data_IF_117308781256
#
_entry.id   IF_117308781256
#
_cell.length_a   1.000
_cell.length_b   1.000
_cell.length_c   1.000
_cell.angle_alpha   90.00
_cell.angle_beta   90.00
_cell.angle_gamma   90.00
#
_symmetry.space_group_name_H-M   'P 1'
#
loop_
_entity.id
_entity.type
_entity.pdbx_description
1 polymer ?
#
# COMPACT_ATOMS: atom_id res chain seq x y z
N UNK A 1 -4.92 -42.67 -42.61
CA UNK A 1 -4.39 -41.68 -42.26
C UNK A 1 -5.50 -40.74 -41.40
N UNK A 2 -6.95 -41.32 -40.70
CA UNK A 2 -7.81 -40.86 -40.21
C UNK A 2 -7.32 -41.03 -38.79
N UNK A 3 -6.61 -42.82 -38.71
CA UNK A 3 -6.18 -42.53 -37.22
C UNK A 3 -5.01 -42.46 -36.35
N UNK A 4 -4.22 -41.84 -37.23
CA UNK A 4 -3.35 -41.03 -36.79
C UNK A 4 -3.86 -39.47 -36.37
N UNK A 5 -4.74 -38.76 -36.52
CA UNK A 5 -5.31 -37.29 -36.04
C UNK A 5 -5.63 -36.86 -34.63
N UNK A 6 -6.35 -38.16 -34.10
CA UNK A 6 -6.70 -38.22 -32.91
C UNK A 6 -5.33 -38.13 -31.65
N UNK A 7 -4.51 -39.10 -31.99
CA UNK A 7 -3.07 -39.17 -30.95
C UNK A 7 -2.58 -37.90 -30.96
N UNK A 8 -2.52 -37.60 -32.49
CA UNK A 8 -1.60 -36.08 -32.92
C UNK A 8 -1.71 -34.55 -31.77
N UNK A 9 -3.45 -34.89 -32.16
CA UNK A 9 -4.15 -33.65 -31.43
C UNK A 9 -3.74 -33.73 -30.07
N UNK A 10 -3.60 -35.23 -28.90
CA UNK A 10 -3.64 -35.35 -27.83
C UNK A 10 -1.95 -34.39 -27.39
N UNK A 11 -1.21 -34.93 -28.54
CA UNK A 11 -0.28 -35.02 -28.11
C UNK A 11 0.09 -33.07 -28.07
N UNK A 12 -0.56 -32.30 -29.12
CA UNK A 12 -0.79 -30.96 -28.78
C UNK A 12 -1.01 -30.29 -28.05
N UNK A 13 -2.24 -31.15 -27.47
CA UNK A 13 -3.16 -30.27 -26.04
C UNK A 13 -2.18 -30.94 -24.80
N UNK A 14 -1.43 -31.84 -24.35
CA UNK A 14 -0.41 -32.19 -24.08
C UNK A 14 0.97 -31.36 -23.76
N UNK A 15 1.39 -31.27 -25.25
CA UNK A 15 2.44 -29.74 -25.21
C UNK A 15 1.84 -28.36 -25.01
N UNK A 16 0.63 -27.96 -25.21
CA UNK A 16 -0.21 -26.75 -24.80
C UNK A 16 0.20 -26.26 -23.34
N UNK A 17 -0.43 -27.59 -22.49
CA UNK A 17 -0.72 -27.77 -21.24
C UNK A 17 0.64 -27.39 -20.60
N UNK A 18 1.70 -28.02 -21.46
CA UNK A 18 3.22 -27.69 -20.47
C UNK A 18 3.85 -26.66 -21.05
N UNK A 19 3.52 -25.78 -22.09
CA UNK A 19 4.08 -24.48 -21.77
C UNK A 19 3.45 -23.54 -21.03
N UNK A 20 2.69 -23.43 -20.99
CA UNK A 20 1.76 -22.12 -19.57
C UNK A 20 2.62 -22.23 -18.19
N UNK A 21 3.69 -22.20 -17.92
CA UNK A 21 3.90 -21.93 -16.29
C UNK A 21 3.28 -20.47 -16.18
N UNK A 22 3.02 -20.34 -14.18
CA UNK A 22 2.25 -19.30 -13.21
C UNK A 22 2.30 -18.51 -14.49
N UNK A 23 1.37 -17.11 -14.73
CA UNK A 23 1.97 -15.54 -14.91
C UNK A 23 2.53 -15.19 -13.93
N UNK A 24 4.21 -14.99 -13.51
CA UNK A 24 4.74 -14.48 -13.27
C UNK A 24 4.60 -12.89 -12.32
N UNK A 25 4.49 -12.21 -13.57
CA UNK A 25 4.19 -10.28 -13.59
C UNK A 25 3.18 -10.38 -14.60
N UNK A 26 2.19 -9.62 -14.05
CA UNK A 26 1.05 -8.52 -14.41
C UNK A 26 0.77 -7.06 -14.09
N UNK A 27 0.20 -6.06 -14.40
CA UNK A 27 -0.48 -5.21 -13.95
C UNK A 27 -1.78 -4.99 -13.89
N UNK A 28 -2.26 -6.15 -14.32
CA UNK A 28 -3.74 -6.52 -14.24
C UNK A 28 -4.25 -7.83 -13.48
N UNK A 29 -4.57 -8.20 -12.09
CA UNK A 29 -5.46 -8.40 -11.26
C UNK A 29 -5.95 -8.43 -10.07
N UNK A 30 -6.84 -9.08 -9.74
CA UNK A 30 -8.20 -8.94 -8.62
C UNK A 30 -7.09 -8.11 -7.47
N UNK A 31 -5.94 -8.64 -7.01
CA UNK A 31 -4.91 -7.94 -5.77
C UNK A 31 -4.94 -6.63 -6.56
N UNK A 32 -4.59 -6.32 -7.22
CA UNK A 32 -4.26 -5.01 -7.65
C UNK A 32 -5.77 -4.01 -7.58
N UNK A 33 -6.57 -4.69 -7.79
CA UNK A 33 -8.27 -4.05 -7.94
C UNK A 33 -8.45 -3.82 -6.27
N UNK A 34 -8.14 -4.94 -5.43
CA UNK A 34 -7.88 -4.67 -3.99
C UNK A 34 -7.37 -3.55 -3.19
N UNK A 35 -6.05 -2.97 -3.59
CA UNK A 35 -5.17 -2.47 -3.73
C UNK A 35 -5.73 -1.20 -3.91
N UNK A 36 -5.96 -0.82 -5.49
CA UNK A 36 -6.72 0.63 -5.49
C UNK A 36 -7.59 0.52 -4.70
N UNK A 37 -8.53 -0.31 -4.35
CA UNK A 37 -9.64 -0.08 -3.55
C UNK A 37 -9.57 0.58 -2.00
N UNK A 38 -8.13 -0.19 -1.31
CA UNK A 38 -7.28 0.37 -0.15
C UNK A 38 -7.73 1.82 -0.12
N UNK A 39 -6.39 2.45 -1.26
CA UNK A 39 -6.09 3.30 -1.59
C UNK A 39 -7.38 4.61 -1.69
N UNK A 40 -8.23 4.31 -2.57
CA UNK A 40 -9.51 5.04 -2.63
C UNK A 40 -10.29 4.88 -1.12
N UNK A 41 -10.45 4.17 -0.60
CA UNK A 41 -10.74 4.00 1.11
C UNK A 41 -10.01 4.48 2.01
N UNK A 42 -8.58 5.05 1.65
CA UNK A 42 -7.70 5.50 2.54
C UNK A 42 -8.55 7.12 2.27
N UNK A 43 -8.07 7.74 0.59
CA UNK A 43 -8.42 8.90 0.62
C UNK A 43 -9.77 9.90 0.81
N UNK A 44 -10.94 8.56 0.81
CA UNK A 44 -12.51 8.74 1.53
C UNK A 44 -12.47 8.77 2.84
N UNK A 45 -10.96 8.59 3.71
CA UNK A 45 -11.43 8.17 5.05
C UNK A 45 -11.72 7.36 5.56
N UNK A 46 -12.49 6.42 4.85
CA UNK A 46 -13.35 4.99 4.89
C UNK A 46 -12.56 4.03 5.72
N UNK A 47 -12.23 3.54 6.94
CA UNK A 47 -11.29 2.58 7.35
C UNK A 47 -11.67 1.12 7.90
N UNK A 48 -11.55 0.60 6.50
CA UNK A 48 -12.05 -0.61 6.56
C UNK A 48 -10.52 -1.86 6.16
N UNK A 49 -10.67 -2.33 7.15
CA UNK A 49 -9.91 -3.31 7.63
C UNK A 49 -10.06 -4.96 6.97
N UNK A 50 -10.75 -4.73 6.89
CA UNK A 50 -11.90 -6.36 6.11
C UNK A 50 -11.45 -7.50 4.61
N UNK A 51 -10.22 -6.11 4.07
CA UNK A 51 -8.93 -6.79 3.31
C UNK A 51 -7.88 -7.37 3.24
N UNK A 52 -7.45 -7.57 4.85
CA UNK A 52 -6.66 -7.66 5.48
C UNK A 52 -7.16 -9.08 6.13
N UNK A 53 -6.10 -10.12 6.13
CA UNK A 53 -6.22 -11.20 7.35
C UNK A 53 -6.10 -10.56 8.66
N UNK A 54 -6.82 -11.31 9.87
CA UNK A 54 -6.77 -11.32 10.86
C UNK A 54 -5.26 -11.17 11.81
N UNK A 55 -4.29 -11.76 10.92
CA UNK A 55 -2.83 -12.00 11.66
C UNK A 55 -1.85 -11.27 10.82
N UNK A 56 -2.55 -10.49 10.45
CA UNK A 56 -1.52 -9.69 8.62
C UNK A 56 -1.03 -8.70 10.12
N UNK A 57 0.13 -8.41 8.59
CA UNK A 57 1.37 -7.11 9.65
C UNK A 57 1.95 -6.34 8.83
N UNK A 58 1.79 -5.40 9.41
CA UNK A 58 1.54 -4.00 8.91
C UNK A 58 3.24 -3.35 9.14
N UNK A 59 4.38 -3.24 8.48
CA UNK A 59 5.11 -2.30 8.39
C UNK A 59 5.40 -1.24 7.87
N UNK A 60 5.75 0.07 8.94
CA UNK A 60 5.85 1.24 8.02
C UNK A 60 7.13 1.45 8.37
N UNK A 61 8.46 1.67 7.62
CA UNK A 61 9.34 2.31 7.71
C UNK A 61 10.23 1.74 9.25
N UNK A 62 9.71 0.61 9.31
CA UNK A 62 10.29 -0.19 10.48
C UNK A 62 10.09 -2.01 9.78
N UNK A 63 11.48 -2.69 11.04
CA UNK A 63 10.99 -4.29 10.96
C UNK A 63 10.61 -4.42 11.84
N UNK A 64 10.29 -4.02 12.93
CA UNK A 64 10.68 -4.53 14.25
C UNK A 64 9.07 -4.02 14.61
N UNK A 65 8.38 -4.62 15.73
CA UNK A 65 6.82 -4.64 15.47
C UNK A 65 5.71 -4.32 14.64
N UNK A 66 5.16 -5.01 14.29
CA UNK A 66 4.48 -4.84 12.90
C UNK A 66 3.25 -4.38 13.69
N UNK A 67 2.69 -3.37 13.26
CA UNK A 67 1.31 -3.48 13.28
C UNK A 67 0.09 -4.53 13.02
N UNK A 68 -0.94 -4.71 13.62
CA UNK A 68 -1.89 -5.51 12.79
C UNK A 68 -2.68 -4.36 11.99
N UNK A 69 -3.79 -4.73 10.74
CA UNK A 69 -4.68 -4.22 10.40
C UNK A 69 -5.46 -2.75 10.82
N UNK A 70 -6.19 -3.46 11.89
CA UNK A 70 -6.37 -2.20 12.84
C UNK A 70 -5.83 -0.80 13.48
N UNK A 71 -4.48 -1.71 14.11
CA UNK A 71 -3.90 -0.78 14.35
C UNK A 71 -3.24 0.06 13.42
N UNK A 72 -3.15 0.06 12.22
CA UNK A 72 -2.47 0.46 10.82
C UNK A 72 -3.72 1.38 10.69
N UNK A 73 -4.88 0.97 10.45
CA UNK A 73 -6.19 2.10 10.52
C UNK A 73 -6.18 2.93 11.49
N UNK A 74 -6.52 2.77 12.60
CA UNK A 74 -6.56 3.87 13.89
C UNK A 74 -5.02 4.81 13.99
N UNK A 75 -4.01 4.61 13.34
CA UNK A 75 -2.78 5.05 12.99
C UNK A 75 -3.02 6.44 11.79
N UNK A 76 -3.48 5.98 10.94
CA UNK A 76 -3.96 6.29 9.78
C UNK A 76 -4.90 7.60 10.12
N UNK A 77 -6.17 7.57 10.87
CA UNK A 77 -7.15 8.20 11.40
C UNK A 77 -6.45 9.07 12.13
N UNK A 78 -5.78 8.70 13.28
CA UNK A 78 -5.29 9.74 14.31
C UNK A 78 -4.46 10.77 13.65
N UNK A 79 -3.66 10.57 12.42
CA UNK A 79 -2.75 11.14 11.98
C UNK A 79 -4.11 12.01 11.16
N UNK A 80 -4.98 11.75 11.17
CA UNK A 80 -5.90 12.71 10.24
C UNK A 80 -5.96 14.29 10.99
N UNK A 81 -5.21 14.23 12.30
CA UNK A 81 -5.74 15.39 13.14
C UNK A 81 -4.25 16.46 12.86
N UNK A 82 -3.17 16.19 11.90
CA UNK A 82 -2.36 17.01 11.46
C UNK A 82 -2.48 17.40 10.27
N UNK A 83 -3.44 17.18 9.26
CA UNK A 83 -3.92 17.58 8.07
C UNK A 83 -4.91 18.31 8.60
N UNK A 84 -5.40 19.05 7.25
CA UNK A 84 -6.13 20.20 6.98
C UNK A 84 -7.28 19.30 5.39
N UNK A 85 -6.05 18.82 4.44
CA UNK A 85 -6.32 17.79 3.47
C UNK A 85 -4.98 16.93 3.69
N UNK A 86 -5.45 15.59 3.03
CA UNK A 86 -4.69 14.36 2.62
C UNK A 86 -5.55 13.57 1.65
N UNK A 87 -4.30 13.33 0.85
CA UNK A 87 -4.59 11.89 0.47
C UNK A 87 -3.47 11.81 -1.05
N UNK A 88 -3.65 10.27 -1.59
CA UNK A 88 -3.34 9.85 -2.86
C UNK A 88 -3.32 10.64 -3.70
N UNK A 89 -2.46 11.29 -4.56
CA UNK A 89 -2.21 11.65 -5.95
C UNK A 89 -3.04 10.97 -7.34
N UNK A 90 -3.83 10.88 -7.77
CA UNK A 90 -4.18 10.09 -9.09
C UNK A 90 -3.26 9.82 -9.73
N UNK A 91 -2.45 11.16 -10.37
CA UNK A 91 -0.97 10.94 -11.29
C UNK A 91 -0.20 9.86 -10.75
N UNK A 92 0.59 9.64 -11.84
CA UNK A 92 1.82 9.13 -11.68
C UNK A 92 1.51 7.51 -10.92
N UNK A 93 0.53 6.89 -10.31
CA UNK A 93 0.26 5.72 -9.42
C UNK A 93 0.59 4.41 -10.54
N UNK A 94 1.39 3.75 -10.39
CA UNK A 94 2.22 2.27 -10.53
C UNK A 94 2.10 1.26 -10.18
N UNK A 95 0.79 0.35 -10.85
CA UNK A 95 0.75 -1.21 -9.78
C UNK A 95 1.52 -2.43 -10.32
N UNK A 96 1.88 -3.40 -10.30
CA UNK A 96 1.93 -4.56 -10.78
C UNK A 96 2.34 -5.47 -9.47
N UNK A 97 1.82 -6.70 -9.61
CA UNK A 97 1.91 -7.95 -9.29
C UNK A 97 2.98 -9.03 -9.25
N UNK A 98 3.55 -9.42 -9.04
CA UNK A 98 4.67 -10.16 -9.13
C UNK A 98 4.62 -11.68 -8.20
N UNK A 99 4.84 -13.25 -8.91
CA UNK A 99 4.88 -14.46 -8.63
C UNK A 99 6.39 -14.89 -7.90
N UNK A 100 6.66 -14.75 -6.67
CA UNK A 100 8.07 -15.38 -6.59
C UNK A 100 8.71 -16.77 -6.43
N UNK A 101 9.63 -17.07 -6.61
CA UNK A 101 10.02 -18.56 -6.64
C UNK A 101 9.61 -19.31 -5.53
N UNK A 102 9.02 -18.83 -4.38
CA UNK A 102 8.85 -19.28 -3.42
C UNK A 102 7.03 -19.41 -3.46
N UNK A 103 6.52 -19.09 -4.70
CA UNK A 103 4.83 -19.00 -4.85
C UNK A 103 4.23 -17.99 -3.91
N UNK A 104 4.96 -16.92 -3.68
CA UNK A 104 4.17 -15.77 -2.70
C UNK A 104 3.44 -14.94 -3.72
N UNK A 105 2.53 -14.23 -3.95
CA UNK A 105 1.70 -12.92 -4.42
C UNK A 105 1.95 -12.15 -3.83
N UNK A 106 3.08 -11.38 -4.77
CA UNK A 106 3.14 -9.66 -4.27
C UNK A 106 2.65 -8.45 -5.17
N UNK A 107 2.04 -7.41 -4.70
CA UNK A 107 1.56 -6.37 -5.05
C UNK A 107 2.63 -4.85 -4.74
N UNK A 108 3.48 -4.52 -5.84
CA UNK A 108 4.13 -3.22 -5.40
C UNK A 108 3.22 -1.99 -6.12
N UNK A 109 3.51 -1.03 -5.42
CA UNK A 109 2.68 0.25 -5.53
C UNK A 109 3.95 1.43 -5.28
N UNK A 110 3.96 2.29 -6.53
CA UNK A 110 4.87 3.69 -6.65
C UNK A 110 3.78 4.35 -6.27
N UNK A 111 3.49 5.40 -5.61
CA UNK A 111 2.27 6.48 -5.34
C UNK A 111 3.31 7.71 -4.74
N UNK A 112 2.26 8.93 -5.44
CA UNK A 112 2.52 10.25 -4.34
C UNK A 112 1.12 10.87 -3.79
N UNK A 113 1.87 10.99 -2.53
CA UNK A 113 0.74 11.44 -1.45
C UNK A 113 1.12 13.05 -1.07
N UNK A 114 -0.41 13.76 -1.06
CA UNK A 114 0.21 14.88 -1.05
C UNK A 114 -0.79 15.07 0.85
N UNK A 115 -0.61 16.17 1.53
CA UNK A 115 -0.96 16.74 2.38
C UNK A 115 -0.45 18.22 2.74
N UNK A 116 -1.53 18.62 3.18
CA UNK A 116 -1.79 20.10 3.73
C UNK A 116 -1.82 20.12 4.82
N UNK A 117 -0.64 20.61 6.11
CA UNK A 117 -0.70 20.51 7.52
C UNK A 117 -1.57 21.66 7.78
N UNK A 118 -2.26 21.37 9.19
CA UNK A 118 -3.30 22.35 9.76
C UNK A 118 -3.31 23.78 10.51
N UNK A 119 -1.20 23.19 10.88
CA UNK A 119 -0.75 23.91 12.01
C UNK A 119 -0.05 25.65 11.12
N UNK A 120 0.19 25.65 9.94
CA UNK A 120 0.85 26.67 8.84
C UNK A 120 0.33 26.40 7.60
N UNK A 121 -0.50 25.83 6.98
CA UNK A 121 -1.21 25.45 5.54
C UNK A 121 0.54 24.74 4.65
N UNK A 122 1.13 24.40 5.30
CA UNK A 122 2.22 23.75 4.11
C UNK A 122 1.67 22.83 3.65
N UNK A 123 2.22 22.54 2.48
CA UNK A 123 1.30 22.02 1.63
C UNK A 123 2.96 20.57 1.31
N UNK A 124 3.36 19.79 1.15
CA UNK A 124 3.87 18.49 1.28
C UNK A 124 3.49 17.23 0.27
N UNK A 125 4.79 17.03 -0.39
CA UNK A 125 4.04 15.90 -1.51
C UNK A 125 5.24 14.80 -1.09
N UNK A 126 5.11 13.79 -0.91
CA UNK A 126 6.04 12.74 -0.79
C UNK A 126 5.85 11.18 -1.58
N UNK A 127 6.68 10.80 -2.38
CA UNK A 127 6.71 9.51 -2.51
C UNK A 127 6.68 8.48 -2.36
N UNK A 128 5.74 7.27 -2.13
CA UNK A 128 5.56 6.61 -1.16
C UNK A 128 5.46 5.34 -2.42
N UNK A 129 6.21 4.22 -1.66
CA UNK A 129 6.60 2.67 -1.91
C UNK A 129 6.02 1.72 -0.87
N UNK A 130 4.76 0.92 -1.53
CA UNK A 130 3.74 0.14 -0.75
C UNK A 130 3.73 -1.25 -1.30
N UNK A 131 4.18 -2.48 -0.51
CA UNK A 131 4.00 -3.20 -1.17
C UNK A 131 3.42 -4.57 -0.51
N UNK A 132 2.64 -5.69 -0.70
CA UNK A 132 1.63 -6.26 -0.26
C UNK A 132 1.84 -7.91 -0.49
N UNK A 133 1.70 -8.58 0.70
CA UNK A 133 1.70 -10.35 0.00
C UNK A 133 0.34 -10.12 0.15
N UNK A 134 0.13 -11.10 -0.73
CA UNK A 134 -1.38 -12.17 -0.92
C UNK A 134 -1.27 -13.44 -0.63
N UNK A 135 -2.55 -13.80 0.06
CA UNK A 135 -3.09 -15.28 0.41
C UNK A 135 -3.99 -15.40 0.34
N UNK A 136 -5.03 -16.03 0.08
CA UNK A 136 -6.48 -16.57 -0.26
C UNK A 136 -7.29 -15.28 -0.53
N UNK A 137 -6.65 -14.32 -1.51
CA UNK A 137 -7.33 -12.88 -1.66
C UNK A 137 -7.40 -11.57 -0.70
N UNK A 138 -6.36 -12.05 0.72
CA UNK A 138 -6.67 -11.23 1.75
C UNK A 138 -4.70 -10.27 1.70
N UNK A 139 -4.60 -9.73 1.84
CA UNK A 139 -3.56 -9.21 2.41
C UNK A 139 -3.04 -9.74 3.89
N UNK A 140 -1.66 -10.54 3.81
CA UNK A 140 -1.54 -10.96 5.08
C UNK A 140 -0.25 -10.13 5.61
N UNK A 141 0.29 -9.42 4.59
CA UNK A 141 1.41 -8.51 5.08
C UNK A 141 1.65 -7.49 3.81
N UNK A 142 2.18 -5.97 4.56
CA UNK A 142 2.33 -4.77 4.17
C UNK A 142 3.71 -4.15 4.44
N UNK A 143 4.25 -3.82 3.78
CA UNK A 143 5.34 -2.44 3.87
C UNK A 143 4.91 -1.47 3.48
N UNK A 144 5.46 -0.43 4.01
CA UNK A 144 5.27 0.87 3.57
C UNK A 144 6.47 1.62 3.55
N UNK A 145 6.87 2.65 2.89
CA UNK A 145 8.10 3.36 2.94
C UNK A 145 8.28 4.93 2.13
N UNK A 146 8.60 5.64 3.41
CA UNK A 146 8.43 6.93 2.50
C UNK A 146 9.41 8.01 3.64
N UNK A 147 10.14 8.98 3.04
CA UNK A 147 10.36 10.28 4.31
C UNK A 147 9.21 10.93 4.84
N UNK A 148 9.74 10.70 6.15
CA UNK A 148 8.09 11.51 6.73
C UNK A 148 9.03 12.86 7.32
N UNK A 149 10.38 13.09 7.00
CA UNK A 149 10.91 14.13 7.97
C UNK A 149 10.74 15.28 7.59
N UNK A 150 10.28 16.03 7.12
CA UNK A 150 9.95 17.52 6.56
C UNK A 150 8.22 17.51 7.44
N UNK A 151 7.51 16.29 7.55
CA UNK A 151 6.47 16.78 8.45
C UNK A 151 7.06 16.39 9.67
N UNK A 152 7.59 15.53 10.11
CA UNK A 152 8.14 15.85 11.33
C UNK A 152 8.90 16.77 12.00
N UNK A 153 10.05 17.66 11.17
CA UNK A 153 10.36 18.49 11.52
C UNK A 153 9.19 19.88 11.67
N UNK A 154 8.48 19.64 10.65
CA UNK A 154 7.52 20.70 10.84
C UNK A 154 6.61 21.11 11.80
N UNK A 155 6.53 19.88 12.73
CA UNK A 155 5.42 19.46 13.32
C UNK A 155 6.33 19.51 14.77
N UNK A 156 7.55 19.62 14.60
CA UNK A 156 8.30 19.92 15.95
C UNK A 156 8.46 20.86 16.10
N UNK A 157 9.23 22.39 15.07
CA UNK A 157 9.10 23.34 15.14
C UNK A 157 8.01 24.08 15.51
N UNK A 158 6.76 23.65 15.02
CA UNK A 158 5.60 24.32 15.84
C UNK A 158 5.40 23.88 17.18
N UNK A 159 5.34 23.09 17.69
CA UNK A 159 5.46 22.44 19.18
C UNK A 159 6.33 23.18 19.85
N UNK A 160 7.26 23.18 19.40
CA UNK A 160 8.37 24.27 20.19
C UNK A 160 8.44 25.54 20.45
N UNK A 161 7.11 26.44 19.48
CA UNK A 161 6.67 27.55 18.92
C UNK A 161 6.00 28.04 20.28
N UNK A 162 5.05 27.01 20.20
CA UNK A 162 4.04 27.14 21.18
C UNK A 162 4.00 27.00 22.26
N UNK A 163 4.88 25.98 23.10
CA UNK A 163 5.37 26.09 24.43
C UNK A 163 6.79 27.91 24.41
N UNK A 164 7.21 28.08 23.68
CA UNK A 164 7.71 29.39 23.97
C UNK A 164 6.24 30.80 24.19
N UNK A 165 5.70 30.53 23.49
CA UNK A 165 4.40 31.70 23.18
C UNK A 165 3.48 31.48 24.66
N UNK A 166 3.46 30.34 24.79
CA UNK A 166 2.72 29.89 26.59
C UNK A 166 3.73 30.59 27.37
N UNK A 167 4.66 30.32 27.64
CA UNK A 167 5.49 30.64 28.14
C UNK A 167 5.72 32.27 28.70
N UNK A 168 6.01 32.98 27.24
CA UNK A 168 6.21 34.66 27.39
C UNK A 168 4.87 34.87 27.68
N UNK A 169 3.21 34.19 27.64
CA UNK A 169 2.00 34.78 28.08
C UNK A 169 1.76 34.68 29.41
N UNK A 170 3.24 33.87 30.26
CA UNK A 170 2.28 33.57 31.59
C UNK A 170 3.74 34.38 32.59
N UNK A 171 4.64 35.59 31.50
CA UNK A 171 5.33 35.88 32.67
C UNK A 171 4.77 37.42 32.78
#
# INVERSE_FOLDING_TARGET
MKKLLLPLAIVALVAYACQQGPVRYTQNSPEIDTIKKLISNYNAKNFDASMFADTSKTYYNTKDNPMSAEEAMTYHKENDNNYASRGFLSDHQEYEMVLTDDGESWVNCWLDWKGTLKANGKEVVIPIHLTYQFVDGKIVREYGYWDPTEIVLTLQQLEAEAVKTEQEETE
#
